data_IF_346801341252
#
_entry.id   IF_346801341252
#
_cell.length_a   1.000
_cell.length_b   1.000
_cell.length_c   1.000
_cell.angle_alpha   90.00
_cell.angle_beta   90.00
_cell.angle_gamma   90.00
#
_symmetry.space_group_name_H-M   'P 1'
#
loop_
_entity.id
_entity.type
_entity.pdbx_description
1 polymer ?
#
# COMPACT_ATOMS: atom_id res chain seq x y z
N UNK A 1 -36.22 64.90 38.89
CA UNK A 1 -35.28 65.66 37.86
C UNK A 1 -35.20 64.10 37.67
N UNK A 2 -35.65 62.90 37.20
CA UNK A 2 -34.83 61.50 36.83
C UNK A 2 -34.22 61.90 35.61
N UNK A 3 -33.14 61.38 35.51
CA UNK A 3 -32.16 61.41 34.23
C UNK A 3 -32.49 59.89 33.29
N UNK A 4 -33.10 60.49 32.06
CA UNK A 4 -33.23 59.15 31.22
C UNK A 4 -31.99 58.05 30.68
N UNK A 5 -31.64 56.74 31.04
CA UNK A 5 -30.61 56.47 30.15
C UNK A 5 -30.71 55.54 28.82
N UNK A 6 -30.71 56.25 28.02
CA UNK A 6 -30.80 55.61 26.63
C UNK A 6 -29.85 54.67 26.39
N UNK A 7 -30.42 53.12 26.70
CA UNK A 7 -29.91 51.41 26.30
C UNK A 7 -29.93 51.58 24.98
N UNK A 8 -28.78 51.64 24.00
CA UNK A 8 -28.24 51.60 23.07
C UNK A 8 -28.05 49.38 22.74
N UNK A 9 -28.78 49.10 22.23
CA UNK A 9 -29.08 47.52 21.74
C UNK A 9 -27.96 47.46 21.07
N UNK A 10 -26.76 46.97 20.48
CA UNK A 10 -26.25 46.80 19.45
C UNK A 10 -26.37 45.38 19.12
N UNK A 11 -26.93 45.21 18.39
CA UNK A 11 -27.41 43.92 17.38
C UNK A 11 -25.89 43.67 16.75
N UNK A 12 -25.30 42.30 17.07
CA UNK A 12 -24.00 41.83 16.67
C UNK A 12 -24.47 40.68 15.53
N UNK A 13 -24.91 41.12 14.38
CA UNK A 13 -24.63 40.38 13.38
C UNK A 13 -23.69 39.38 13.14
N UNK A 14 -23.54 38.10 14.14
CA UNK A 14 -22.93 37.08 13.65
C UNK A 14 -23.12 36.40 12.53
N UNK A 15 -22.16 36.65 11.06
CA UNK A 15 -22.06 36.25 9.75
C UNK A 15 -21.59 34.82 9.87
N UNK A 16 -22.59 33.46 10.36
CA UNK A 16 -21.40 32.20 9.89
C UNK A 16 -21.07 32.07 8.52
N UNK A 17 -20.05 32.82 8.46
CA UNK A 17 -19.74 32.25 7.18
C UNK A 17 -19.44 30.80 6.68
N UNK A 18 -20.09 29.91 6.26
CA UNK A 18 -20.00 28.57 6.06
C UNK A 18 -19.21 28.28 5.11
N UNK A 19 -17.66 27.96 5.39
CA UNK A 19 -16.79 27.77 4.42
C UNK A 19 -17.01 26.37 3.85
N UNK A 20 -17.63 26.21 2.87
CA UNK A 20 -17.77 24.57 2.00
C UNK A 20 -16.65 24.33 1.84
N UNK A 21 -15.94 23.79 2.60
CA UNK A 21 -14.81 22.88 2.17
C UNK A 21 -15.13 22.23 1.12
N UNK A 22 -14.85 22.55 0.09
CA UNK A 22 -15.10 21.94 -1.36
C UNK A 22 -13.62 20.92 -1.32
N UNK A 23 -13.50 19.94 -1.23
CA UNK A 23 -12.51 18.81 -1.10
C UNK A 23 -12.50 18.65 -2.80
N UNK A 24 -11.34 19.25 -3.29
CA UNK A 24 -10.45 18.94 -4.45
C UNK A 24 -10.11 17.45 -4.35
N UNK A 25 -11.06 16.42 -4.67
CA UNK A 25 -10.61 15.58 -5.25
C UNK A 25 -10.10 15.62 -6.58
N UNK A 26 -8.93 15.42 -6.57
CA UNK A 26 -8.26 16.21 -7.55
C UNK A 26 -8.68 14.74 -8.63
N UNK A 27 -9.65 15.06 -9.21
CA UNK A 27 -10.47 14.36 -10.73
C UNK A 27 -8.56 14.50 -11.40
N UNK A 28 -8.23 13.11 -11.35
CA UNK A 28 -6.86 12.47 -12.16
C UNK A 28 -7.50 12.85 -13.86
N UNK A 29 -6.39 13.84 -14.74
CA UNK A 29 -7.27 14.35 -15.56
C UNK A 29 -7.69 12.64 -16.76
N UNK A 30 -8.64 12.11 -16.93
CA UNK A 30 -9.13 11.09 -17.41
C UNK A 30 -8.28 11.48 -19.06
N UNK A 31 -6.72 10.89 -19.33
CA UNK A 31 -6.45 10.56 -20.37
C UNK A 31 -7.15 9.70 -21.41
N UNK A 32 -7.69 10.16 -22.59
CA UNK A 32 -8.92 9.22 -23.10
C UNK A 32 -7.82 8.07 -23.62
N UNK A 33 -8.65 6.53 -23.11
CA UNK A 33 -8.25 5.63 -22.87
C UNK A 33 -7.46 4.56 -24.15
N UNK A 34 -6.13 5.13 -23.91
CA UNK A 34 -5.03 4.28 -25.28
C UNK A 34 -5.76 3.71 -25.77
N UNK A 35 -5.91 3.18 -26.64
CA UNK A 35 -5.73 1.58 -27.28
C UNK A 35 -4.90 0.45 -26.32
N UNK A 36 -5.39 -0.80 -26.00
CA UNK A 36 -4.29 -1.65 -25.30
C UNK A 36 -3.43 -1.67 -25.96
N UNK A 37 -1.85 -1.95 -25.37
CA UNK A 37 -0.91 -1.97 -25.82
C UNK A 37 -0.57 -3.52 -25.83
N UNK A 38 0.39 -3.83 -26.54
CA UNK A 38 0.77 -5.69 -26.42
C UNK A 38 2.06 -5.41 -27.67
N UNK A 39 2.96 -5.77 -26.64
CA UNK A 39 4.40 -6.56 -27.54
C UNK A 39 4.79 -7.85 -27.18
N UNK A 40 4.96 -8.69 -27.96
CA UNK A 40 5.62 -10.10 -27.86
C UNK A 40 6.28 -10.31 -28.72
N UNK A 41 8.13 -11.08 -28.56
CA UNK A 41 8.94 -10.96 -29.22
C UNK A 41 9.73 -12.10 -29.07
N UNK A 42 10.59 -13.03 -30.05
CA UNK A 42 10.94 -14.46 -30.00
C UNK A 42 12.02 -14.28 -29.16
N UNK A 43 12.12 -15.36 -27.87
CA UNK A 43 12.75 -15.71 -27.35
C UNK A 43 13.65 -17.10 -27.51
N UNK A 44 14.68 -17.40 -27.04
CA UNK A 44 15.44 -18.65 -26.83
C UNK A 44 14.54 -20.22 -26.68
N UNK A 45 13.92 -19.46 -25.93
CA UNK A 45 12.61 -20.86 -25.02
C UNK A 45 11.44 -20.64 -25.35
N UNK A 46 10.89 -19.45 -25.71
CA UNK A 46 9.13 -20.01 -26.32
C UNK A 46 9.18 -19.08 -27.73
N UNK A 47 8.55 -19.18 -28.58
CA UNK A 47 8.40 -18.55 -29.86
C UNK A 47 7.42 -17.31 -29.64
N UNK A 48 7.31 -16.22 -30.10
CA UNK A 48 6.37 -14.90 -29.89
C UNK A 48 5.12 -15.66 -29.91
N UNK A 49 4.52 -16.48 -31.01
CA UNK A 49 3.24 -17.32 -31.01
C UNK A 49 2.84 -18.01 -30.13
N UNK A 50 4.00 -19.14 -29.30
CA UNK A 50 3.43 -19.42 -27.81
C UNK A 50 3.28 -18.34 -27.10
N UNK A 51 3.56 -17.35 -27.03
CA UNK A 51 4.22 -16.74 -25.84
C UNK A 51 2.66 -15.98 -25.57
N UNK A 52 2.65 -15.13 -27.13
CA UNK A 52 0.79 -14.62 -27.64
C UNK A 52 0.02 -15.67 -26.96
N UNK A 53 -0.47 -16.39 -26.87
CA UNK A 53 -1.21 -17.71 -26.70
C UNK A 53 -1.28 -18.12 -25.66
N UNK A 54 -0.51 -17.99 -24.76
CA UNK A 54 -0.68 -17.90 -23.47
C UNK A 54 -0.63 -17.00 -22.37
N UNK A 55 -0.45 -15.60 -23.05
CA UNK A 55 -1.08 -14.61 -22.25
C UNK A 55 -2.66 -14.04 -22.34
N UNK A 56 -2.71 -14.64 -23.63
CA UNK A 56 -4.26 -14.04 -24.38
C UNK A 56 -5.16 -14.35 -23.18
N UNK A 57 -5.13 -15.33 -22.13
CA UNK A 57 -6.49 -15.77 -21.56
C UNK A 57 -6.40 -14.67 -20.50
N UNK A 58 -5.52 -14.15 -19.74
CA UNK A 58 -5.34 -13.05 -19.01
C UNK A 58 -6.03 -11.62 -19.11
N UNK A 59 -5.89 -11.81 -20.15
CA UNK A 59 -7.04 -10.54 -20.90
C UNK A 59 -8.57 -10.93 -21.35
N UNK A 60 -8.94 -11.66 -21.86
CA UNK A 60 -9.61 -12.19 -22.55
C UNK A 60 -11.06 -13.61 -21.94
N UNK A 61 -10.39 -14.28 -20.91
CA UNK A 61 -11.01 -14.77 -20.21
C UNK A 61 -11.56 -13.99 -19.39
N UNK A 62 -13.06 -14.03 -18.93
CA UNK A 62 -13.82 -13.40 -17.91
C UNK A 62 -13.45 -14.31 -16.34
N UNK A 63 -13.04 -15.56 -16.36
CA UNK A 63 -13.26 -16.53 -15.43
C UNK A 63 -11.78 -15.69 -14.50
N UNK A 64 -10.73 -15.21 -15.12
CA UNK A 64 -9.38 -14.45 -14.86
C UNK A 64 -9.42 -13.16 -13.75
N UNK A 65 -10.70 -12.40 -14.20
CA UNK A 65 -11.07 -11.23 -13.65
C UNK A 65 -9.94 -9.80 -14.18
N UNK A 66 -10.49 -8.93 -13.94
CA UNK A 66 -9.65 -7.51 -14.75
C UNK A 66 -8.25 -7.78 -14.47
N UNK A 67 -7.68 -7.99 -15.41
CA UNK A 67 -6.03 -7.81 -16.09
C UNK A 67 -5.85 -6.31 -16.62
N UNK A 68 -5.11 -5.47 -15.80
CA UNK A 68 -5.09 -4.46 -16.11
C UNK A 68 -3.23 -3.97 -16.69
N UNK A 69 -2.33 -4.64 -16.23
CA UNK A 69 -0.81 -4.82 -17.37
C UNK A 69 -0.34 -6.62 -17.02
N UNK A 70 0.43 -6.66 -17.57
CA UNK A 70 1.29 -7.92 -17.54
C UNK A 70 2.57 -8.16 -18.59
N UNK A 71 3.74 -8.21 -17.55
CA UNK A 71 5.20 -8.40 -18.09
C UNK A 71 5.77 -9.43 -17.87
N UNK A 72 5.96 -10.06 -19.14
CA UNK A 72 7.11 -10.80 -18.72
C UNK A 72 8.28 -10.92 -18.90
N UNK A 73 9.72 -11.45 -18.33
CA UNK A 73 10.88 -11.18 -18.86
C UNK A 73 11.46 -12.49 -18.96
N UNK A 74 12.39 -12.80 -19.82
CA UNK A 74 13.17 -13.88 -19.26
C UNK A 74 14.37 -13.26 -19.91
N UNK A 75 15.44 -13.80 -19.49
CA UNK A 75 17.01 -13.81 -19.45
C UNK A 75 17.58 -12.23 -19.30
N UNK A 76 16.66 -11.65 -18.39
CA UNK A 76 16.94 -9.86 -18.03
C UNK A 76 15.98 -9.15 -19.25
N UNK A 77 15.28 -9.69 -20.07
CA UNK A 77 15.17 -8.92 -21.33
C UNK A 77 12.93 -8.96 -20.85
N UNK A 78 12.27 -8.40 -21.46
CA UNK A 78 11.03 -7.99 -21.33
C UNK A 78 10.80 -8.82 -22.83
N UNK A 79 10.38 -9.99 -22.94
CA UNK A 79 9.65 -10.93 -23.97
C UNK A 79 8.41 -10.77 -24.41
N UNK A 80 7.60 -10.07 -23.26
CA UNK A 80 5.92 -10.09 -23.72
C UNK A 80 5.57 -8.42 -22.20
N UNK A 81 4.95 -7.70 -22.74
CA UNK A 81 4.08 -6.60 -22.21
C UNK A 81 2.90 -6.28 -22.95
N UNK A 82 1.87 -6.62 -22.20
CA UNK A 82 0.07 -6.09 -22.14
C UNK A 82 -0.31 -5.71 -21.13
N UNK A 83 -0.60 -4.67 -22.08
CA UNK A 83 -1.97 -3.47 -20.81
C UNK A 83 -2.83 -3.35 -21.67
N UNK A 84 -4.08 -3.64 -20.78
CA UNK A 84 -5.48 -3.17 -20.97
C UNK A 84 -5.44 -2.04 -21.60
N UNK A 85 -7.27 -1.82 -22.03
CA UNK A 85 -7.61 -0.30 -22.22
C UNK A 85 -7.30 0.72 -21.12
N UNK A 86 -6.87 1.81 -21.14
CA UNK A 86 -6.58 2.74 -20.58
C UNK A 86 -5.70 2.76 -19.31
N UNK A 87 -4.77 1.48 -19.76
CA UNK A 87 -3.71 1.21 -19.15
C UNK A 87 -2.44 1.57 -20.06
N UNK A 88 -0.91 1.08 -19.24
CA UNK A 88 0.08 1.44 -20.32
C UNK A 88 1.48 1.65 -19.18
N UNK A 89 2.73 1.53 -20.03
CA UNK A 89 3.80 1.59 -18.78
C UNK A 89 4.04 2.32 -17.73
N UNK A 90 3.31 3.74 -17.70
CA UNK A 90 3.44 4.74 -16.61
C UNK A 90 2.43 4.57 -16.11
N UNK A 91 1.34 3.52 -16.13
CA UNK A 91 0.06 3.42 -15.12
C UNK A 91 0.43 3.32 -14.02
N UNK A 92 0.66 4.29 -12.96
CA UNK A 92 0.80 3.65 -11.48
C UNK A 92 -0.16 2.83 -10.76
N UNK A 93 -0.03 1.27 -10.45
CA UNK A 93 -1.06 0.37 -9.68
C UNK A 93 -0.17 0.18 -8.59
N UNK A 94 -1.42 0.11 -7.25
CA UNK A 94 -1.05 -0.39 -6.00
C UNK A 94 -0.22 -1.69 -5.67
N UNK A 95 0.83 -1.54 -5.32
CA UNK A 95 2.25 -2.57 -5.56
C UNK A 95 1.41 -3.79 -3.97
N UNK A 96 0.50 -3.24 -3.35
CA UNK A 96 0.42 -4.29 -1.90
C UNK A 96 1.50 -4.97 -1.46
N UNK A 97 1.91 -6.60 -0.99
CA UNK A 97 2.49 -6.91 -0.77
C UNK A 97 3.99 -7.14 -1.78
N UNK A 98 3.85 -6.72 -2.79
CA UNK A 98 4.94 -6.85 -3.85
C UNK A 98 5.92 -5.36 -3.15
N UNK A 99 5.40 -4.45 -2.68
CA UNK A 99 6.24 -3.45 -1.77
C UNK A 99 7.23 -4.23 -0.61
N UNK A 100 7.17 -5.29 -0.68
CA UNK A 100 7.49 -6.14 0.66
C UNK A 100 9.12 -6.37 0.15
N UNK A 101 8.81 -6.62 -1.28
CA UNK A 101 10.28 -6.76 -2.37
C UNK A 101 11.11 -5.69 -2.29
N UNK A 102 10.90 -4.86 -2.24
CA UNK A 102 11.96 -3.20 -2.44
C UNK A 102 12.21 -3.01 -0.61
N UNK A 103 11.54 -3.59 0.12
CA UNK A 103 12.08 -2.90 1.80
C UNK A 103 12.76 -4.46 1.55
N UNK A 104 12.69 -5.14 1.58
CA UNK A 104 13.55 -6.54 1.58
C UNK A 104 15.03 -6.21 1.04
N UNK A 105 15.38 -5.21 -0.44
CA UNK A 105 16.28 -4.85 -0.97
C UNK A 105 16.94 -3.85 -0.31
N UNK A 106 16.19 -2.79 0.51
CA UNK A 106 16.69 -1.68 1.02
C UNK A 106 17.26 -2.23 2.72
N UNK A 107 16.34 -3.44 2.83
CA UNK A 107 17.12 -3.91 4.06
C UNK A 107 18.48 -4.58 4.14
N UNK A 108 18.52 -5.55 3.34
CA UNK A 108 19.90 -6.08 2.23
C UNK A 108 20.98 -4.47 2.28
N UNK A 109 20.57 -3.37 1.45
CA UNK A 109 21.38 -2.38 1.40
C UNK A 109 22.48 -1.94 2.57
N UNK A 110 21.54 -2.72 3.84
CA UNK A 110 21.70 -1.77 4.47
C UNK A 110 22.46 -2.62 5.83
N UNK A 111 22.03 -4.53 5.24
CA UNK A 111 23.03 -5.26 6.23
C UNK A 111 24.13 -5.31 5.41
N UNK A 112 24.53 -5.33 3.86
CA UNK A 112 25.68 -5.06 3.27
C UNK A 112 26.83 -3.54 3.42
N UNK A 113 26.26 -2.69 4.33
CA UNK A 113 26.88 -1.25 4.69
C UNK A 113 26.88 -1.97 6.25
N UNK A 114 26.73 -3.03 6.39
CA UNK A 114 27.57 -3.32 8.35
C UNK A 114 26.23 -2.41 9.04
N UNK A 115 25.43 -2.48 8.60
CA UNK A 115 24.21 -1.05 9.85
C UNK A 115 23.13 -2.06 10.44
N UNK A 116 23.28 -2.99 9.20
CA UNK A 116 22.13 -4.00 10.64
C UNK A 116 22.70 -5.60 10.46
N UNK A 117 22.24 -6.09 10.89
CA UNK A 117 22.29 -8.08 10.92
C UNK A 117 21.10 -8.52 11.50
N UNK A 118 21.30 -9.29 10.08
CA UNK A 118 20.04 -10.21 9.92
C UNK A 118 19.34 -11.37 11.28
N UNK A 119 20.83 -11.79 11.69
CA UNK A 119 20.54 -12.67 13.05
C UNK A 119 20.08 -12.11 14.38
N UNK A 120 20.62 -10.21 14.39
CA UNK A 120 20.95 -9.80 15.73
C UNK A 120 19.17 -9.95 15.73
N UNK A 121 18.90 -9.47 17.46
CA UNK A 121 17.42 -8.94 17.83
C UNK A 121 17.01 -7.27 16.87
N UNK A 122 16.12 -6.97 16.49
CA UNK A 122 15.33 -6.04 15.95
C UNK A 122 15.19 -4.80 17.00
N UNK A 123 16.35 -3.66 16.32
CA UNK A 123 16.30 -2.75 17.37
C UNK A 123 15.34 -1.83 17.37
N UNK A 124 13.85 -2.19 18.04
CA UNK A 124 13.23 -1.87 18.45
C UNK A 124 12.97 -1.61 19.86
N UNK A 125 12.93 -0.07 20.10
CA UNK A 125 12.83 0.61 21.44
C UNK A 125 11.72 0.18 22.55
N UNK A 126 10.36 -0.14 21.46
CA UNK A 126 9.31 -0.59 22.63
C UNK A 126 9.62 -2.08 22.76
N UNK A 127 10.38 -3.17 22.69
CA UNK A 127 10.57 -4.39 22.71
C UNK A 127 11.96 -4.74 23.83
N UNK A 128 12.10 -3.32 24.23
CA UNK A 128 13.53 -3.62 25.36
C UNK A 128 13.22 -3.52 26.86
N UNK A 129 11.91 -3.86 26.97
CA UNK A 129 11.80 -3.96 28.40
C UNK A 129 11.86 -4.92 29.32
N UNK A 130 12.25 -4.86 30.66
CA UNK A 130 12.67 -6.59 31.42
C UNK A 130 11.48 -7.32 31.05
N UNK A 131 11.70 -9.04 30.78
CA UNK A 131 10.95 -9.65 29.98
C UNK A 131 10.40 -9.81 29.56
N UNK A 132 10.64 -8.50 28.56
CA UNK A 132 9.91 -8.68 26.59
C UNK A 132 9.91 -9.40 26.00
N UNK A 133 9.46 -10.98 25.48
CA UNK A 133 9.75 -11.54 24.49
C UNK A 133 10.28 -11.27 23.40
N UNK A 134 9.89 -10.06 22.78
CA UNK A 134 9.85 -9.47 21.85
C UNK A 134 11.17 -8.86 21.20
N UNK A 135 12.03 -9.03 22.54
CA UNK A 135 13.28 -8.41 22.78
C UNK A 135 14.18 -9.31 22.00
N UNK A 136 13.92 -10.44 21.57
CA UNK A 136 14.47 -11.72 20.95
C UNK A 136 13.93 -11.74 19.46
N UNK A 137 12.94 -11.36 18.75
CA UNK A 137 12.78 -11.27 17.65
C UNK A 137 13.64 -10.20 16.73
N UNK A 138 14.46 -11.02 15.66
CA UNK A 138 14.99 -10.91 14.81
C UNK A 138 14.77 -10.17 13.54
N UNK A 139 15.85 -9.49 12.74
CA UNK A 139 15.55 -9.29 11.80
C UNK A 139 14.90 -10.08 10.34
N UNK A 140 15.67 -11.18 10.93
CA UNK A 140 15.22 -12.33 9.90
C UNK A 140 13.62 -12.48 10.38
N UNK A 141 13.73 -12.61 11.23
CA UNK A 141 12.11 -13.00 11.73
C UNK A 141 11.19 -12.05 10.99
N UNK A 142 11.47 -10.88 11.20
CA UNK A 142 10.63 -9.64 10.56
C UNK A 142 10.52 -10.33 9.14
N UNK A 143 11.55 -10.10 8.52
CA UNK A 143 11.76 -10.67 6.34
C UNK A 143 10.94 -11.89 6.25
N UNK A 144 11.15 -12.94 7.15
CA UNK A 144 10.52 -13.95 6.88
C UNK A 144 8.77 -13.75 6.96
N UNK A 145 8.10 -12.98 7.99
CA UNK A 145 6.66 -12.96 8.31
C UNK A 145 7.06 -13.82 9.12
N UNK A 146 7.85 -14.23 10.20
CA UNK A 146 8.08 -15.11 11.00
C UNK A 146 7.91 -14.65 13.25
N UNK A 147 7.47 -13.04 13.30
CA UNK A 147 7.95 -12.16 14.13
C UNK A 147 6.86 -13.09 15.46
N UNK A 148 6.29 -14.00 15.32
CA UNK A 148 5.29 -14.12 16.56
C UNK A 148 4.08 -12.98 17.17
N UNK A 149 4.42 -11.99 16.68
CA UNK A 149 3.40 -10.85 17.23
C UNK A 149 2.61 -11.26 16.77
N UNK A 150 1.06 -10.76 17.74
CA UNK A 150 -0.32 -11.49 17.25
C UNK A 150 -0.57 -9.81 16.54
N UNK A 151 -0.88 -10.50 15.22
CA UNK A 151 -1.34 -9.83 14.05
C UNK A 151 -2.18 -10.20 12.80
N UNK A 152 -3.20 -9.75 12.92
CA UNK A 152 -3.96 -10.09 11.81
C UNK A 152 -3.86 -9.87 10.43
N UNK A 153 -3.67 -10.71 9.34
CA UNK A 153 -3.41 -9.93 8.03
C UNK A 153 -4.93 -10.09 7.45
N UNK A 154 -5.84 -10.79 7.30
CA UNK A 154 -7.14 -10.87 6.99
C UNK A 154 -7.69 -10.91 8.36
N UNK A 155 -8.87 -10.78 8.25
CA UNK A 155 -10.16 -11.94 8.90
C UNK A 155 -10.87 -12.68 8.15
N UNK A 156 -10.61 -13.81 9.32
CA UNK A 156 -10.87 -15.16 8.29
C UNK A 156 -12.14 -15.59 8.77
N UNK A 157 -13.40 -15.98 7.99
CA UNK A 157 -14.41 -16.06 8.35
C UNK A 157 -15.20 -15.24 8.62
N UNK A 158 -14.75 -13.56 8.70
CA UNK A 158 -15.37 -12.52 8.66
C UNK A 158 -15.57 -12.02 7.48
N UNK A 159 -17.38 -10.98 8.03
CA UNK A 159 -17.47 -10.02 6.62
C UNK A 159 -17.38 -8.68 6.69
N UNK A 160 -16.36 -8.23 7.86
CA UNK A 160 -16.18 -6.91 8.11
C UNK A 160 -14.45 -7.02 7.92
N UNK A 161 -14.35 -6.43 6.69
CA UNK A 161 -12.46 -6.62 6.60
C UNK A 161 -11.72 -5.91 7.44
N UNK A 162 -12.64 -4.68 8.34
CA UNK A 162 -11.78 -4.00 9.64
C UNK A 162 -11.54 -4.55 11.08
N UNK A 163 -12.20 -5.97 10.98
CA UNK A 163 -11.87 -6.96 11.94
C UNK A 163 -10.14 -7.55 12.05
N UNK A 164 -9.32 -6.93 10.75
CA UNK A 164 -8.45 -7.24 10.81
C UNK A 164 -7.17 -6.86 11.20
N UNK A 165 -5.88 -6.64 11.76
CA UNK A 165 -5.32 -5.56 12.24
C UNK A 165 -4.47 -4.99 11.01
N UNK A 166 -4.09 -5.35 9.67
CA UNK A 166 -3.81 -4.88 8.76
C UNK A 166 -4.56 -3.53 7.91
N UNK A 167 -5.88 -4.47 7.46
CA UNK A 167 -6.94 -3.02 7.24
C UNK A 167 -6.70 -1.93 8.53
N UNK A 168 -6.93 -1.97 9.59
CA UNK A 168 -6.77 -0.91 10.93
C UNK A 168 -5.86 -0.21 10.61
N UNK A 169 -4.65 -0.71 10.44
CA UNK A 169 -2.94 -0.35 10.54
C UNK A 169 -3.05 0.65 9.37
N UNK A 170 -3.74 0.61 8.39
CA UNK A 170 -3.28 0.51 7.13
C UNK A 170 -4.65 2.41 7.02
N UNK A 171 -5.85 1.94 7.43
CA UNK A 171 -6.91 3.14 6.73
C UNK A 171 -7.70 3.63 8.02
N UNK A 172 -7.65 3.01 9.34
CA UNK A 172 -7.96 3.11 10.82
C UNK A 172 -7.06 4.18 11.73
N UNK A 173 -7.47 3.66 12.50
CA UNK A 173 -6.73 3.61 13.60
C UNK A 173 -5.30 3.64 13.99
N UNK A 174 -4.45 2.91 13.24
CA UNK A 174 -2.85 2.80 12.46
C UNK A 174 -2.42 3.77 11.80
N UNK A 175 -3.20 4.34 11.16
CA UNK A 175 -2.89 4.92 9.29
C UNK A 175 -1.70 6.03 9.82
N UNK A 176 -2.00 6.61 10.99
CA UNK A 176 -1.24 8.03 11.41
C UNK A 176 0.12 7.76 11.73
N UNK A 177 0.32 6.41 12.22
CA UNK A 177 1.64 5.70 12.51
C UNK A 177 1.60 3.85 12.49
N UNK A 178 1.76 3.56 11.04
CA UNK A 178 1.39 2.19 10.89
C UNK A 178 2.66 1.49 11.63
N UNK A 179 3.94 1.87 12.21
CA UNK A 179 5.28 1.65 12.78
C UNK A 179 4.91 1.12 14.50
N UNK A 180 4.01 2.36 14.69
CA UNK A 180 3.70 2.11 15.97
C UNK A 180 2.73 1.34 16.76
N UNK A 181 1.65 1.24 15.38
CA UNK A 181 0.87 -0.03 15.46
C UNK A 181 1.39 -1.46 15.76
N UNK A 182 2.36 -1.54 14.57
CA UNK A 182 3.00 -3.02 14.29
C UNK A 182 3.53 -3.07 15.81
N UNK A 183 4.54 -2.08 16.60
CA UNK A 183 5.37 -1.91 17.39
C UNK A 183 4.97 -2.26 19.61
N UNK A 184 3.47 -2.26 18.79
CA UNK A 184 2.59 -2.37 20.03
C UNK A 184 2.24 -4.02 20.33
N UNK A 185 2.10 -4.42 19.07
CA UNK A 185 1.56 -5.92 19.09
C UNK A 185 2.20 -6.84 20.00
N UNK A 186 1.75 -8.07 20.75
CA UNK A 186 2.05 -8.87 21.76
C UNK A 186 2.56 -9.56 20.86
N UNK A 187 2.87 -10.53 21.57
CA UNK A 187 3.75 -12.13 21.32
C UNK A 187 2.58 -13.04 21.35
#
# INVERSE_FOLDING_TARGET
MPRNKIHLAATAFCAIATLSLSGCAAEQPTKPASPGFTMVVDDAVISEEKLAVAIAPFFEDPAVGETRALVVMHGGRVVAERYAPGYGPDTRLISWSMAKSVTAVLVGMMVADGRLALDEPAIVPEWQAPRDGRAAITLRHLLHMSSGLDHTEMAEGSVEIFDADTPRMLFLDGRENVARYAETRPL
#
